data_IF_920473081378
#
_entry.id   IF_920473081378
#
_cell.length_a   1.000
_cell.length_b   1.000
_cell.length_c   1.000
_cell.angle_alpha   90.00
_cell.angle_beta   90.00
_cell.angle_gamma   90.00
#
_symmetry.space_group_name_H-M   'P 1'
#
loop_
_entity.id
_entity.type
_entity.pdbx_description
1 polymer ?
#
# COMPACT_ATOMS: atom_id res chain seq x y z
N UNK A 1 12.56 13.76 0.56
CA UNK A 1 11.00 14.01 0.21
C UNK A 1 10.97 14.73 -1.60
N UNK A 2 10.29 14.69 -2.08
CA UNK A 2 10.28 14.63 -3.36
C UNK A 2 10.13 16.64 -3.67
N UNK A 3 10.94 17.39 -4.07
CA UNK A 3 11.02 18.60 -4.71
C UNK A 3 10.39 19.14 -5.73
N UNK A 4 9.73 18.30 -6.43
CA UNK A 4 8.97 18.74 -7.45
C UNK A 4 7.46 19.29 -7.54
N UNK A 5 7.32 20.31 -8.08
CA UNK A 5 5.58 21.26 -8.06
C UNK A 5 4.81 20.72 -7.48
N UNK A 6 3.34 20.88 -7.42
CA UNK A 6 2.51 19.16 -7.18
C UNK A 6 1.99 19.74 -8.93
N UNK A 7 1.99 20.88 -9.68
CA UNK A 7 1.37 20.92 -11.01
C UNK A 7 2.71 19.42 -11.95
N UNK A 8 3.35 19.29 -11.95
CA UNK A 8 4.36 18.45 -12.32
C UNK A 8 4.40 16.95 -11.99
N UNK A 9 3.95 16.95 -10.77
CA UNK A 9 3.24 15.51 -10.00
C UNK A 9 1.84 14.96 -10.89
N UNK A 10 0.81 16.48 -10.44
CA UNK A 10 -0.31 15.75 -11.45
C UNK A 10 -0.18 15.67 -12.89
N UNK A 11 0.73 16.43 -13.49
CA UNK A 11 0.53 16.03 -15.17
C UNK A 11 1.42 14.74 -15.47
N UNK A 12 2.61 14.22 -14.47
CA UNK A 12 2.85 13.01 -14.47
C UNK A 12 1.63 11.85 -14.16
N UNK A 13 0.94 12.31 -13.43
CA UNK A 13 0.14 10.88 -13.07
C UNK A 13 -0.95 11.30 -14.10
N UNK A 14 -1.61 12.06 -14.72
CA UNK A 14 -2.74 12.26 -15.34
C UNK A 14 -2.06 12.02 -16.97
N UNK A 15 -0.44 11.96 -17.28
CA UNK A 15 -0.32 11.60 -18.72
C UNK A 15 0.16 10.02 -18.16
N UNK A 16 0.64 9.15 -17.35
CA UNK A 16 1.51 8.05 -17.18
C UNK A 16 0.44 6.85 -17.53
N UNK A 17 0.24 5.65 -18.23
CA UNK A 17 -0.36 4.85 -18.12
C UNK A 17 -0.72 3.75 -17.04
N UNK A 18 0.37 3.83 -16.04
CA UNK A 18 0.85 3.06 -15.17
C UNK A 18 1.07 3.44 -14.42
N UNK A 19 0.67 3.82 -13.17
CA UNK A 19 1.30 4.09 -11.15
C UNK A 19 2.10 3.27 -10.15
N UNK A 20 3.22 3.00 -10.57
CA UNK A 20 3.63 1.67 -9.79
C UNK A 20 4.40 2.64 -8.58
N UNK A 21 4.50 1.85 -7.46
CA UNK A 21 4.46 2.55 -5.92
C UNK A 21 5.18 1.22 -5.46
N UNK A 22 6.82 1.12 -5.14
CA UNK A 22 8.00 0.51 -4.44
C UNK A 22 7.51 0.24 -3.30
N UNK A 23 8.26 -0.57 -2.81
CA UNK A 23 8.45 -0.96 -1.38
C UNK A 23 9.28 0.02 -0.74
N UNK A 24 8.76 0.16 0.89
CA UNK A 24 9.69 0.99 1.79
C UNK A 24 8.82 0.84 2.59
N UNK A 25 8.94 2.10 3.69
CA UNK A 25 8.02 2.10 4.97
C UNK A 25 6.53 2.62 4.71
N UNK A 26 5.81 1.52 5.06
CA UNK A 26 4.48 2.16 4.35
C UNK A 26 3.40 3.64 5.23
N UNK A 27 4.55 4.04 6.49
CA UNK A 27 3.32 5.31 7.16
C UNK A 27 4.34 5.97 6.56
N UNK A 28 5.17 6.20 6.89
CA UNK A 28 6.17 7.15 5.40
C UNK A 28 5.81 7.62 4.43
N UNK A 29 5.68 6.43 3.12
CA UNK A 29 4.98 6.22 1.91
C UNK A 29 3.43 7.42 2.16
N UNK A 30 2.37 6.69 3.15
CA UNK A 30 0.98 7.28 3.47
C UNK A 30 1.18 8.36 3.99
N UNK A 31 1.84 9.15 4.33
CA UNK A 31 2.34 10.63 5.04
C UNK A 31 2.71 11.56 4.15
N UNK A 32 3.85 11.25 2.96
CA UNK A 32 3.88 11.70 1.95
C UNK A 32 2.68 12.53 0.78
N UNK A 33 2.04 11.26 0.88
CA UNK A 33 0.36 10.77 -0.20
C UNK A 33 0.04 11.92 0.49
N UNK A 34 -0.52 11.76 1.36
CA UNK A 34 -1.30 12.92 2.06
C UNK A 34 -0.75 14.38 2.05
N UNK A 35 0.44 14.36 2.76
CA UNK A 35 1.20 15.97 2.67
C UNK A 35 0.97 16.90 1.63
N UNK A 36 1.46 15.90 0.78
CA UNK A 36 1.34 16.13 -1.07
C UNK A 36 -0.17 16.46 -1.80
N UNK A 37 -1.11 15.83 -0.96
CA UNK A 37 -2.56 15.90 -1.74
C UNK A 37 -2.38 14.92 -2.73
N UNK A 38 -1.18 14.15 -2.94
CA UNK A 38 -1.07 13.11 -3.78
C UNK A 38 -1.63 11.78 -4.08
N UNK A 39 -2.60 11.69 -2.56
CA UNK A 39 -3.32 10.27 -2.59
C UNK A 39 -4.71 10.61 -3.07
N UNK A 40 -5.14 11.68 -3.07
CA UNK A 40 -6.31 12.21 -3.70
C UNK A 40 -6.16 12.30 -5.22
N UNK A 41 -5.48 12.72 -5.64
CA UNK A 41 -4.74 12.42 -7.06
C UNK A 41 -5.03 11.28 -7.70
N UNK A 42 -4.11 10.40 -6.99
CA UNK A 42 -4.31 9.23 -7.08
C UNK A 42 -5.39 8.14 -7.60
N UNK A 43 -5.99 8.66 -6.15
CA UNK A 43 -7.95 8.11 -6.37
C UNK A 43 -8.70 8.19 -7.77
N UNK A 44 -8.44 9.74 -8.04
CA UNK A 44 -9.02 10.54 -9.48
C UNK A 44 -8.65 9.93 -10.54
N UNK A 45 -7.65 9.50 -10.57
CA UNK A 45 -6.82 8.68 -11.73
C UNK A 45 -7.32 7.12 -11.98
N UNK A 46 -7.48 6.54 -10.79
CA UNK A 46 -7.36 5.10 -10.46
C UNK A 46 -9.11 4.84 -11.14
N UNK A 47 -10.27 5.76 -10.31
CA UNK A 47 -11.43 6.01 -10.98
C UNK A 47 -10.99 6.12 -12.45
N UNK A 48 -10.38 6.76 -12.96
CA UNK A 48 -10.59 6.94 -14.53
C UNK A 48 -9.67 5.58 -15.48
N UNK A 49 -10.00 4.36 -14.79
CA UNK A 49 -9.32 3.29 -15.13
C UNK A 49 -7.74 3.32 -15.33
N UNK A 50 -6.93 4.20 -14.95
CA UNK A 50 -5.42 3.83 -14.68
C UNK A 50 -5.08 2.44 -13.99
N UNK A 51 -4.25 1.73 -14.35
CA UNK A 51 -3.54 0.57 -13.86
C UNK A 51 -2.71 1.29 -11.98
N UNK A 52 -2.63 0.71 -11.12
CA UNK A 52 -1.92 0.80 -10.17
C UNK A 52 -1.49 -0.44 -9.83
N UNK A 53 0.30 -0.76 -9.42
CA UNK A 53 1.36 -1.75 -8.97
C UNK A 53 1.77 -1.09 -7.72
N UNK A 54 1.29 -2.15 -6.99
CA UNK A 54 2.35 -1.67 -5.34
C UNK A 54 2.58 -3.08 -4.79
N UNK A 55 4.05 -2.64 -4.36
CA UNK A 55 4.30 -3.69 -4.42
C UNK A 55 4.98 -3.50 -2.39
N UNK A 56 4.76 -4.82 -1.93
CA UNK A 56 5.29 -4.24 -0.15
C UNK A 56 4.11 -2.80 0.67
N UNK A 57 4.94 -2.21 0.96
CA UNK A 57 4.46 -0.60 1.12
C UNK A 57 3.35 -0.20 0.19
N UNK A 58 3.87 -0.40 -1.04
CA UNK A 58 3.04 0.39 -2.20
C UNK A 58 1.09 -0.68 -2.23
N UNK A 59 1.41 -2.06 -1.96
CA UNK A 59 0.48 -2.74 -1.88
C UNK A 59 -0.71 -2.67 -0.10
N UNK A 60 0.00 -2.24 0.89
CA UNK A 60 -0.12 -2.15 2.40
C UNK A 60 -1.23 -0.79 2.56
N UNK A 61 -0.60 0.46 1.71
CA UNK A 61 -1.46 1.21 1.67
C UNK A 61 -2.66 1.72 0.98
N UNK A 62 -3.02 -0.01 0.51
CA UNK A 62 -4.55 0.23 -0.42
C UNK A 62 -5.36 -0.08 0.68
N UNK A 63 -5.02 -0.75 1.53
CA UNK A 63 -6.35 -1.15 2.70
C UNK A 63 -6.28 -0.21 3.56
N UNK A 64 -7.68 -0.14 3.96
CA UNK A 64 -8.43 0.92 4.34
C UNK A 64 -7.63 1.34 5.86
N UNK A 65 -6.87 0.70 6.34
CA UNK A 65 -5.57 1.20 7.55
C UNK A 65 -4.26 0.67 7.48
N UNK A 66 -3.29 1.40 7.96
CA UNK A 66 -1.77 0.54 7.85
C UNK A 66 -1.38 0.26 8.92
N UNK A 67 -2.63 0.34 10.10
CA UNK A 67 -2.11 -0.09 11.16
C UNK A 67 -1.47 -1.39 11.80
N UNK A 68 -1.80 -1.88 10.89
CA UNK A 68 -1.59 -3.77 11.76
C UNK A 68 0.24 -3.93 11.01
N UNK A 69 0.85 -3.37 10.07
CA UNK A 69 1.86 -3.52 9.46
C UNK A 69 3.26 -2.47 10.38
N UNK A 70 2.86 -1.82 11.26
CA UNK A 70 3.41 -1.29 12.50
C UNK A 70 5.22 -1.70 13.03
N UNK A 71 4.57 -3.45 13.51
CA UNK A 71 5.56 -3.69 13.97
C UNK A 71 6.54 -4.29 12.93
N UNK A 72 6.31 -4.66 10.97
CA UNK A 72 7.37 -4.55 10.34
C UNK A 72 7.58 -3.51 9.68
N UNK A 73 6.95 -2.40 9.73
CA UNK A 73 7.42 -0.75 9.25
C UNK A 73 7.18 -0.11 10.67
N UNK A 74 8.31 0.30 11.28
CA UNK A 74 7.83 1.30 12.13
C UNK A 74 7.86 2.60 11.89
N UNK A 75 6.80 3.17 12.43
CA UNK A 75 6.23 4.52 12.48
C UNK A 75 6.84 5.98 13.03
N UNK A 76 7.49 6.56 11.82
CA UNK A 76 9.13 7.75 12.10
C UNK A 76 8.26 8.26 13.17
N UNK A 77 8.58 9.28 13.48
CA UNK A 77 8.84 10.15 14.73
C UNK A 77 8.59 11.29 14.28
N UNK A 78 8.50 11.56 12.96
CA UNK A 78 8.19 12.78 12.53
C UNK A 78 6.43 12.40 11.68
N UNK A 79 6.32 11.27 11.71
CA UNK A 79 4.69 11.09 11.17
C UNK A 79 3.78 12.24 11.55
N UNK A 80 3.05 13.07 10.64
CA UNK A 80 2.15 13.99 10.90
C UNK A 80 1.05 13.82 10.57
N UNK A 81 0.38 12.57 9.97
CA UNK A 81 -1.15 12.42 10.13
C UNK A 81 -1.64 11.91 11.46
N UNK A 82 -2.80 12.75 11.56
CA UNK A 82 -3.96 12.44 12.98
C UNK A 82 -3.97 10.70 12.83
N UNK A 83 -4.00 9.69 12.12
CA UNK A 83 -4.60 8.80 11.83
C UNK A 83 -3.56 7.84 11.21
N UNK A 84 -4.02 6.22 11.20
CA UNK A 84 -3.27 5.73 10.05
C UNK A 84 -4.09 5.13 9.05
N UNK A 85 -5.27 5.83 8.53
CA UNK A 85 -6.31 5.39 7.55
C UNK A 85 -5.20 5.57 6.52
N UNK A 86 -5.46 4.79 5.31
CA UNK A 86 -4.80 3.90 4.40
C UNK A 86 -5.18 4.62 3.05
N UNK A 87 -5.11 4.09 1.69
CA UNK A 87 -5.88 4.78 0.39
C UNK A 87 -7.56 4.30 0.34
N UNK A 88 -8.06 3.31 1.36
CA UNK A 88 -9.19 2.42 1.19
C UNK A 88 -9.72 2.37 -0.09
N UNK A 89 -8.83 1.42 -0.86
CA UNK A 89 -8.91 1.02 -2.61
C UNK A 89 -9.44 -0.31 -2.31
N UNK A 90 -9.12 -0.82 -1.28
CA UNK A 90 -9.63 -2.76 -1.10
C UNK A 90 -10.09 -3.36 0.13
N UNK A 91 -11.15 -4.03 0.09
CA UNK A 91 -11.86 -3.84 1.86
C UNK A 91 -11.15 -5.12 2.81
N UNK A 92 -9.74 -5.28 2.68
CA UNK A 92 -8.54 -6.68 2.99
C UNK A 92 -7.49 -5.75 3.06
N UNK A 93 -6.65 -6.44 4.11
CA UNK A 93 -5.32 -6.16 4.62
C UNK A 93 -3.93 -6.88 3.92
N UNK A 94 -3.15 -6.94 2.89
CA UNK A 94 -2.31 -7.44 2.25
C UNK A 94 -1.20 -7.44 3.68
N UNK A 95 -1.08 -8.94 3.90
CA UNK A 95 0.16 -8.89 5.03
C UNK A 95 1.62 -9.56 3.61
N UNK A 96 2.42 -8.51 3.46
CA UNK A 96 3.32 -9.22 1.95
C UNK A 96 4.51 -9.82 3.11
N UNK A 97 5.11 -10.22 2.37
CA UNK A 97 6.47 -11.01 2.73
C UNK A 97 5.78 -12.61 3.99
N UNK A 98 4.54 -12.89 3.94
CA UNK A 98 4.78 -14.13 4.98
C UNK A 98 5.08 -15.34 4.81
N UNK A 99 5.49 -15.38 5.63
CA UNK A 99 6.30 -16.54 6.44
C UNK A 99 7.78 -16.14 5.88
N UNK A 100 8.26 -15.94 4.86
CA UNK A 100 9.07 -15.45 4.46
C UNK A 100 10.27 -14.31 5.06
N UNK A 101 11.87 -15.38 4.88
CA UNK A 101 12.81 -14.13 5.80
C UNK A 101 13.16 -12.92 4.71
N UNK A 102 13.12 -12.14 5.70
CA UNK A 102 13.92 -11.65 7.44
C UNK A 102 12.37 -11.83 8.17
N UNK A 103 11.06 -11.37 7.64
CA UNK A 103 10.16 -11.24 7.79
C UNK A 103 8.82 -12.71 8.45
N UNK A 104 9.55 -13.79 8.44
CA UNK A 104 8.81 -14.74 9.33
C UNK A 104 8.15 -14.08 10.61
N UNK A 105 8.85 -13.83 11.71
CA UNK A 105 8.93 -13.92 12.80
C UNK A 105 7.56 -12.75 13.07
N UNK A 106 7.71 -11.81 12.35
CA UNK A 106 6.95 -10.66 12.01
C UNK A 106 5.43 -10.76 11.42
N UNK A 107 5.69 -11.14 10.36
CA UNK A 107 3.95 -11.92 9.97
C UNK A 107 3.08 -12.99 10.62
N UNK A 108 3.94 -13.96 11.17
CA UNK A 108 3.34 -14.62 12.37
C UNK A 108 2.60 -14.17 13.14
N UNK A 109 3.14 -12.75 13.97
CA UNK A 109 2.99 -12.11 14.85
C UNK A 109 1.30 -11.42 14.70
N UNK A 110 1.51 -10.35 13.48
CA UNK A 110 0.65 -9.59 12.64
C UNK A 110 -0.78 -10.33 12.55
N UNK A 111 -0.19 -11.83 12.01
CA UNK A 111 -1.45 -12.99 11.88
C UNK A 111 -2.07 -13.15 13.10
N UNK A 112 -1.56 -12.88 14.34
CA UNK A 112 -2.29 -13.86 15.25
C UNK A 112 -2.96 -12.28 15.87
N UNK A 113 -1.95 -10.96 16.39
CA UNK A 113 -2.79 -9.91 16.46
C UNK A 113 -3.67 -8.89 16.01
N UNK A 114 -4.08 -9.20 15.17
CA UNK A 114 -4.75 -8.51 13.97
C UNK A 114 -5.70 -9.69 12.98
N UNK A 115 -6.03 -10.85 14.31
CA UNK A 115 -6.78 -12.22 13.45
C UNK A 115 -8.44 -11.49 12.88
N UNK A 116 -8.58 -10.37 13.48
CA UNK A 116 -10.05 -9.98 13.68
C UNK A 116 -9.89 -9.33 12.10
N UNK A 117 -9.19 -8.60 11.61
CA UNK A 117 -8.98 -8.02 10.49
C UNK A 117 -9.09 -9.36 9.49
N UNK A 118 -9.88 -8.86 7.83
CA UNK A 118 -9.33 -9.65 6.81
C UNK A 118 -7.90 -9.47 6.24
N UNK A 119 -7.05 -10.25 6.82
CA UNK A 119 -6.14 -10.54 6.07
C UNK A 119 -5.68 -11.03 4.94
N UNK A 120 -5.05 -11.06 3.93
CA UNK A 120 -4.64 -11.09 2.99
C UNK A 120 -2.84 -11.33 2.89
N UNK A 121 -2.61 -12.46 3.24
CA UNK A 121 -0.79 -13.07 3.39
C UNK A 121 -0.65 -13.18 1.99
N UNK A 122 0.56 -12.79 1.68
CA UNK A 122 1.29 -13.35 0.53
C UNK A 122 2.49 -13.48 0.26
N UNK A 123 3.25 -13.98 0.04
CA UNK A 123 4.46 -14.05 -0.26
C UNK A 123 5.53 -13.66 -1.27
N UNK A 124 6.66 -14.00 -1.03
CA UNK A 124 7.53 -13.14 -2.10
C UNK A 124 7.27 -13.70 -3.78
N UNK A 125 6.68 -14.62 -4.01
CA UNK A 125 6.37 -15.03 -5.38
C UNK A 125 4.77 -15.02 -5.64
N UNK A 126 4.06 -14.72 -5.02
CA UNK A 126 2.69 -13.97 -4.56
C UNK A 126 2.52 -12.87 -5.52
N UNK A 127 1.43 -12.58 -6.12
CA UNK A 127 0.08 -11.35 -5.97
C UNK A 127 -1.19 -11.29 -6.32
N UNK A 128 -1.82 -10.03 -5.73
CA UNK A 128 -2.77 -9.93 -6.07
C UNK A 128 -3.23 -8.97 -7.34
N UNK A 129 -4.52 -9.43 -8.07
CA UNK A 129 -4.66 -9.06 -8.94
C UNK A 129 -6.10 -8.73 -8.29
N UNK A 130 -6.48 -7.59 -9.03
CA UNK A 130 -7.87 -6.46 -8.42
C UNK A 130 -8.76 -6.68 -9.51
N UNK A 131 -10.12 -6.49 -10.09
CA UNK A 131 -10.57 -5.60 -11.66
C UNK A 131 -12.33 -5.41 -10.90
N UNK A 132 -12.33 -5.37 -12.33
CA UNK A 132 -14.12 -5.12 -11.65
C UNK A 132 -14.67 -6.17 -11.40
N UNK A 133 -14.42 -7.34 -11.21
CA UNK A 133 -14.95 -8.46 -11.24
C UNK A 133 -14.36 -9.52 -9.76
N UNK A 134 -13.62 -8.98 -9.15
CA UNK A 134 -13.07 -9.40 -7.79
C UNK A 134 -12.09 -8.71 -7.69
N UNK A 135 -11.28 -9.72 -6.74
CA UNK A 135 -9.69 -9.95 -5.99
C UNK A 135 -9.51 -11.50 -6.29
N UNK A 136 -7.92 -11.97 -6.71
CA UNK A 136 -7.34 -13.10 -6.85
C UNK A 136 -6.25 -13.01 -6.86
N UNK A 137 -5.74 -14.00 -5.69
CA UNK A 137 -4.29 -14.25 -5.20
C UNK A 137 -3.95 -14.79 -6.30
N UNK A 138 -2.40 -14.77 -7.34
CA UNK A 138 -2.12 -15.20 -8.45
C UNK A 138 -0.45 -15.40 -7.74
N UNK A 139 0.00 -16.85 -8.17
CA UNK A 139 1.39 -17.41 -7.84
C UNK A 139 2.32 -17.09 -9.09
N UNK A 140 3.52 -16.80 -9.33
CA UNK A 140 4.25 -17.10 -10.09
C UNK A 140 5.19 -18.40 -9.80
N UNK A 141 5.16 -19.86 -10.75
CA UNK A 141 5.80 -20.99 -10.27
C UNK A 141 6.90 -20.57 -10.64
#
# INVERSE_FOLDING_TARGET
>A
ISTEAYSTIQSVFEEADVIYFTGGNSFFLMDQLRKTGTDGLLKKELANGKLMIGESAGAIICAPSIQYIEQMDEKPEDYSQEDDAGLDLIDFYVLPHYLTAPFKKVTEKIMTEFSDLNLCPINNRQGIVIDGEGSKVICKD
#
